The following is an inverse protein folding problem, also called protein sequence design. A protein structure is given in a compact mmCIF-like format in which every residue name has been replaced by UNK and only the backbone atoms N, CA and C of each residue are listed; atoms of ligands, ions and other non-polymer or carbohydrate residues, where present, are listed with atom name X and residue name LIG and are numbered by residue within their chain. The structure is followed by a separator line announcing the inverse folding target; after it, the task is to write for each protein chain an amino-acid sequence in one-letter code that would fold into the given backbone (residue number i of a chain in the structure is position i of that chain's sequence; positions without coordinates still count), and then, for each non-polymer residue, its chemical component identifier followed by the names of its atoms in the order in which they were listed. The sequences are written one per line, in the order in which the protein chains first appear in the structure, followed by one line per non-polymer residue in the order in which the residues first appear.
data_IF_539061825615
#
_entry.id   IF_539061825615
#
_cell.length_a   1.000
_cell.length_b   1.000
_cell.length_c   1.000
_cell.angle_alpha   90.00
_cell.angle_beta   90.00
_cell.angle_gamma   90.00
#
_symmetry.space_group_name_H-M   'P 1'
#
loop_
_entity.id
_entity.type
_entity.pdbx_description
1 polymer ?
#
# COMPACT_ATOMS: atom_id res chain seq x y z
N UNK A 1 8.92 18.41 6.32
CA UNK A 1 10.50 17.46 6.73
C UNK A 1 10.72 16.25 5.74
N UNK A 2 11.31 15.88 5.50
CA UNK A 2 12.40 14.50 5.34
C UNK A 2 12.07 14.10 6.31
N UNK A 3 12.10 12.23 6.08
CA UNK A 3 12.13 11.44 7.18
C UNK A 3 13.57 11.64 7.41
N UNK A 4 13.52 11.07 8.96
CA UNK A 4 15.10 10.67 9.17
C UNK A 4 14.91 9.18 9.86
N UNK A 5 16.34 8.84 9.82
CA UNK A 5 16.57 7.59 10.48
C UNK A 5 16.44 7.76 11.99
N UNK A 6 15.16 6.36 12.81
CA UNK A 6 14.93 7.19 14.09
C UNK A 6 13.86 7.61 14.10
N UNK A 7 13.20 8.51 13.01
CA UNK A 7 11.96 8.61 13.41
C UNK A 7 10.68 8.34 13.39
N UNK A 8 9.87 8.62 14.42
CA UNK A 8 8.28 7.41 14.31
C UNK A 8 7.84 7.30 13.12
N UNK A 9 7.25 6.09 12.57
CA UNK A 9 6.23 6.07 11.76
C UNK A 9 5.45 7.15 11.50
N UNK A 10 5.18 7.88 10.82
CA UNK A 10 3.87 9.08 10.46
C UNK A 10 2.85 8.52 10.60
N UNK A 11 1.85 9.20 11.08
CA UNK A 11 0.21 8.39 11.16
C UNK A 11 -0.17 8.36 9.95
N UNK A 12 -1.02 7.27 9.60
CA UNK A 12 -2.25 7.23 8.77
C UNK A 12 -3.46 7.16 8.75
N UNK A 13 -4.15 8.01 9.74
CA UNK A 13 -5.42 8.31 10.08
C UNK A 13 -5.83 9.04 8.83
N UNK A 14 -4.94 9.78 8.12
CA UNK A 14 -5.35 11.12 6.75
C UNK A 14 -6.02 9.77 5.58
N UNK A 15 -6.13 8.71 6.06
CA UNK A 15 -6.66 7.68 4.42
C UNK A 15 -8.22 7.92 4.62
N UNK A 16 -8.59 8.26 3.70
CA UNK A 16 -10.19 8.03 3.61
C UNK A 16 -10.72 6.47 3.34
N UNK A 17 -10.20 5.74 2.84
CA UNK A 17 -10.45 4.66 2.67
C UNK A 17 -9.45 3.42 2.70
N UNK A 18 -9.57 2.25 3.07
CA UNK A 18 -8.68 0.80 3.23
C UNK A 18 -9.14 0.07 2.49
N UNK A 19 -8.23 -0.61 1.53
CA UNK A 19 -8.48 -1.53 1.12
C UNK A 19 -7.42 -2.67 0.78
N UNK A 20 -7.98 -4.33 1.29
CA UNK A 20 -7.58 -5.23 2.09
C UNK A 20 -6.71 -5.05 3.33
N UNK A 21 -7.68 -4.20 4.26
CA UNK A 21 -7.69 -4.58 5.71
C UNK A 21 -8.58 -3.19 6.10
N UNK A 22 -8.10 -3.17 7.68
CA UNK A 22 -8.47 -1.35 8.17
C UNK A 22 -6.90 -1.07 8.68
N UNK A 23 -7.08 0.75 9.50
CA UNK A 23 -5.97 1.09 9.97
C UNK A 23 -5.65 0.48 10.78
N UNK A 24 -6.42 -0.07 11.96
CA UNK A 24 -5.98 -1.02 13.17
C UNK A 24 -4.62 -2.21 12.66
N UNK A 25 -5.33 -3.01 11.52
CA UNK A 25 -4.72 -4.36 10.95
C UNK A 25 -3.68 -3.85 10.51
N UNK A 26 -3.49 -2.84 10.01
CA UNK A 26 -2.09 -2.23 9.36
C UNK A 26 -1.03 -1.99 10.30
N UNK A 27 -1.52 -1.12 11.28
CA UNK A 27 -0.68 -0.60 12.45
C UNK A 27 -0.06 -1.86 13.03
N UNK A 28 -0.90 -2.79 13.94
CA UNK A 28 -0.87 -3.90 14.13
C UNK A 28 0.49 -5.22 13.23
N UNK A 29 0.26 -5.43 11.98
CA UNK A 29 0.93 -5.73 10.78
C UNK A 29 2.31 -5.52 10.95
N UNK A 30 2.42 -3.93 10.75
CA UNK A 30 3.38 -2.99 10.51
C UNK A 30 4.41 -3.24 11.85
N UNK A 31 4.09 -3.49 13.21
CA UNK A 31 4.70 -3.42 14.08
C UNK A 31 6.03 -4.30 14.10
N UNK A 32 7.04 -3.86 14.59
CA UNK A 32 8.47 -4.08 15.04
C UNK A 32 8.73 -4.90 13.52
N UNK A 33 8.22 -4.64 12.16
CA UNK A 33 8.57 -5.14 11.12
C UNK A 33 8.90 -4.29 10.35
N UNK A 34 10.07 -4.33 9.03
CA UNK A 34 10.20 -3.47 8.30
C UNK A 34 9.30 -3.00 6.94
N UNK A 35 8.72 -2.01 6.77
CA UNK A 35 7.66 -1.47 6.07
C UNK A 35 8.09 -0.84 4.77
N UNK A 36 7.72 -1.31 3.76
CA UNK A 36 7.96 -0.14 2.27
C UNK A 36 6.58 0.20 2.29
N UNK A 37 6.97 1.61 2.29
CA UNK A 37 5.51 2.13 1.85
C UNK A 37 5.73 2.88 0.16
N UNK A 38 4.60 2.48 -0.72
CA UNK A 38 4.42 2.84 -1.89
C UNK A 38 3.73 4.17 -2.12
N UNK A 39 4.32 5.10 -2.51
CA UNK A 39 2.92 6.03 -3.48
C UNK A 39 2.81 5.91 -4.18
N UNK A 40 1.51 5.87 -5.15
CA UNK A 40 0.74 5.09 -6.48
C UNK A 40 -0.13 6.08 -6.74
N UNK A 41 -0.64 6.05 -8.05
CA UNK A 41 -1.73 6.95 -8.56
C UNK A 41 -1.95 6.18 -9.47
N UNK A 42 -3.78 5.76 -9.61
CA UNK A 42 -4.39 5.15 -10.82
C UNK A 42 -4.20 5.41 -12.14
N UNK A 43 -3.86 7.10 -12.12
CA UNK A 43 -3.45 7.68 -13.40
C UNK A 43 -2.52 8.27 -13.50
N UNK A 44 -1.22 7.27 -13.04
CA UNK A 44 0.50 7.50 -13.38
C UNK A 44 0.72 6.36 -13.77
N UNK A 45 0.75 6.11 -15.16
CA UNK A 45 1.50 5.48 -16.26
C UNK A 45 2.93 4.82 -15.41
N UNK A 46 3.86 5.57 -15.26
CA UNK A 46 5.36 5.55 -14.77
C UNK A 46 4.46 4.67 -13.29
N UNK A 47 3.93 4.51 -12.21
CA UNK A 47 3.58 4.07 -11.07
C UNK A 47 3.53 2.26 -11.65
N UNK A 48 2.16 2.08 -12.62
CA UNK A 48 2.02 1.01 -13.24
C UNK A 48 3.18 0.35 -13.72
N UNK A 49 4.11 0.61 -14.91
CA UNK A 49 5.50 0.39 -14.78
C UNK A 49 6.04 -0.25 -14.00
N UNK A 50 6.41 0.68 -12.35
CA UNK A 50 7.05 -0.21 -11.35
C UNK A 50 6.49 -0.90 -10.63
N UNK A 51 5.03 -1.07 -10.55
CA UNK A 51 3.99 -2.45 -9.82
C UNK A 51 4.85 -3.55 -10.36
N UNK A 52 5.58 -3.94 -11.20
CA UNK A 52 6.14 -5.64 -11.56
C UNK A 52 7.60 -5.81 -10.40
N UNK A 53 8.22 -4.74 -10.40
CA UNK A 53 9.02 -4.31 -9.50
C UNK A 53 8.92 -4.55 -7.88
N UNK A 54 7.51 -4.27 -7.90
CA UNK A 54 7.65 -4.03 -5.98
C UNK A 54 7.00 -5.61 -5.59
N UNK A 55 6.27 -5.84 -6.70
CA UNK A 55 5.56 -7.37 -6.69
C UNK A 55 7.04 -8.68 -6.50
N UNK A 56 8.24 -8.25 -7.05
CA UNK A 56 9.33 -8.91 -7.18
C UNK A 56 10.12 -8.74 -5.56
N UNK A 57 9.99 -7.69 -5.23
CA UNK A 57 10.31 -6.93 -3.78
C UNK A 57 9.36 -7.63 -2.68
N UNK A 58 8.41 -7.30 -2.77
CA UNK A 58 7.74 -8.20 -2.08
C UNK A 58 7.49 -9.78 -2.15
N UNK A 59 7.77 -10.45 -2.87
CA UNK A 59 7.62 -11.86 -2.92
C UNK A 59 9.08 -12.23 -2.63
N UNK A 60 10.05 -11.82 -2.46
CA UNK A 60 11.38 -12.19 -2.31
C UNK A 60 11.65 -11.53 -0.33
N UNK A 61 10.92 -10.61 -0.36
CA UNK A 61 11.53 -10.11 1.13
C UNK A 61 10.08 -10.51 2.47
N UNK A 62 8.93 -11.01 1.90
CA UNK A 62 7.71 -10.94 2.17
C UNK A 62 7.93 -11.86 3.04
N UNK A 63 8.29 -13.03 2.95
CA UNK A 63 9.02 -14.28 3.82
C UNK A 63 10.13 -14.09 4.86
N UNK A 64 10.60 -12.71 4.68
CA UNK A 64 11.88 -12.17 5.76
C UNK A 64 11.21 -11.40 6.73
N UNK A 65 9.56 -11.06 6.36
CA UNK A 65 8.95 -10.26 7.42
C UNK A 65 8.65 -8.44 6.76
N UNK A 66 9.05 -8.40 5.60
CA UNK A 66 9.22 -6.95 5.18
C UNK A 66 7.15 -6.44 4.63
N UNK A 67 6.75 -6.07 5.31
CA UNK A 67 5.36 -5.41 4.76
C UNK A 67 5.55 -4.27 3.85
N UNK A 68 4.18 -4.19 3.08
CA UNK A 68 3.87 -3.62 1.84
C UNK A 68 2.92 -2.44 2.30
N UNK A 69 2.64 -1.29 2.28
CA UNK A 69 1.78 -0.11 2.32
C UNK A 69 1.82 0.43 1.07
N UNK A 70 0.43 0.27 0.25
CA UNK A 70 0.24 0.88 -1.29
C UNK A 70 -0.32 2.11 -0.93
N UNK A 71 0.12 3.65 -0.64
CA UNK A 71 -0.79 4.82 -0.50
C UNK A 71 -1.50 5.50 -2.09
N UNK A 72 -2.20 4.92 -2.35
CA UNK A 72 -2.81 5.54 -3.20
C UNK A 72 -3.37 7.57 -3.36
N UNK A 73 -2.71 8.01 -4.03
CA UNK A 73 -2.65 9.51 -3.61
C UNK A 73 -3.25 10.39 -5.63
N UNK A 74 -4.77 10.82 -5.55
CA UNK A 74 -5.38 10.64 -6.69
C UNK A 74 -4.42 12.30 -6.83
N UNK A 75 -4.44 12.45 -8.54
CA UNK A 75 -4.15 13.90 -8.52
C UNK A 75 -5.19 14.32 -9.19
N UNK A 76 -6.04 14.02 -9.32
CA UNK A 76 -7.33 14.46 -10.06
C UNK A 76 -8.64 13.34 -9.13
N UNK A 77 -9.51 14.48 -9.39
CA UNK A 77 -10.62 14.11 -8.28
C UNK A 77 -11.59 13.04 -8.99
N UNK A 78 -11.65 12.59 -10.30
CA UNK A 78 -11.79 11.03 -10.98
C UNK A 78 -11.31 10.09 -10.52
N UNK A 79 -10.33 10.26 -10.05
CA UNK A 79 -8.86 9.15 -9.47
C UNK A 79 -9.09 9.03 -8.22
N UNK A 80 -9.98 9.32 -7.65
CA UNK A 80 -10.31 9.57 -5.72
C UNK A 80 -11.89 8.57 -5.81
N UNK A 81 -12.10 7.93 -7.05
CA UNK A 81 -13.36 7.31 -7.30
C UNK A 81 -12.99 5.75 -6.49
N UNK A 82 -13.35 5.50 -5.70
CA UNK A 82 -13.27 4.23 -5.15
C UNK A 82 -13.35 2.90 -6.15
N UNK A 83 -14.65 2.74 -7.23
CA UNK A 83 -14.55 1.85 -8.01
C UNK A 83 -13.30 1.76 -9.03
N UNK A 84 -12.35 2.51 -9.38
CA UNK A 84 -11.50 3.16 -10.44
C UNK A 84 -10.48 2.25 -9.49
N UNK A 85 -10.31 2.65 -8.72
CA UNK A 85 -9.64 2.34 -7.93
C UNK A 85 -9.25 0.85 -7.15
N UNK A 86 -10.34 0.48 -7.06
CA UNK A 86 -10.42 -0.97 -6.67
C UNK A 86 -10.13 -1.89 -8.49
N UNK A 87 -10.89 -1.67 -9.39
CA UNK A 87 -10.16 -2.08 -10.27
C UNK A 87 -8.85 -2.06 -10.80
N UNK A 88 -7.76 -0.70 -10.64
CA UNK A 88 -6.70 -0.70 -10.63
C UNK A 88 -5.49 -1.42 -9.51
N UNK A 89 -6.43 -1.92 -8.51
CA UNK A 89 -5.86 -2.76 -7.24
C UNK A 89 -5.69 -4.15 -7.76
N UNK A 90 -7.13 -4.13 -8.59
CA UNK A 90 -7.15 -6.35 -9.30
C UNK A 90 -5.91 -5.73 -10.29
N UNK A 91 -6.00 -4.93 -11.41
CA UNK A 91 -5.25 -5.15 -12.51
C UNK A 91 -3.69 -4.94 -12.15
N UNK A 92 -3.32 -4.49 -11.17
CA UNK A 92 -2.09 -4.69 -10.72
C UNK A 92 -1.48 -5.34 -9.87
N UNK A 93 -2.56 -6.25 -9.20
CA UNK A 93 -2.47 -7.52 -7.95
C UNK A 93 -1.68 -6.72 -6.87
N UNK A 94 -2.05 -6.26 -6.40
CA UNK A 94 -1.83 -4.72 -5.66
C UNK A 94 -3.01 -5.57 -4.21
N UNK A 95 -2.56 -7.04 -3.48
CA UNK A 95 -2.98 -7.71 -2.39
C UNK A 95 -1.76 -8.22 -1.84
N UNK A 96 -2.68 -8.19 -0.78
CA UNK A 96 -1.79 -8.45 0.47
C UNK A 96 -1.24 -10.30 0.26
N UNK A 97 0.01 -10.52 0.50
CA UNK A 97 0.21 -12.28 0.46
C UNK A 97 0.09 -12.43 1.20
N UNK A 98 0.26 -12.17 2.65
CA UNK A 98 0.35 -13.14 4.12
C UNK A 98 -1.13 -13.26 4.12
N UNK A 99 -1.81 -14.63 4.52
CA UNK A 99 -3.30 -15.24 4.62
C UNK A 99 -3.89 -14.58 5.46
N UNK A 100 -3.67 -13.34 5.53
CA UNK A 100 -4.63 -12.19 6.40
C UNK A 100 -6.04 -12.65 6.37
N UNK A 101 -7.19 -13.18 6.53
CA UNK A 101 -8.41 -12.53 6.32
C UNK A 101 -9.07 -11.32 5.86
N UNK A 102 -9.36 -11.23 4.45
CA UNK A 102 -10.31 -10.21 3.98
C UNK A 102 -11.42 -9.86 4.67
N UNK A 103 -11.84 -8.77 5.57
CA UNK A 103 -12.94 -8.53 6.36
C UNK A 103 -13.76 -8.54 5.10
N UNK A 104 -15.07 -9.16 5.54
CA UNK A 104 -16.33 -9.17 4.32
C UNK A 104 -16.90 -7.99 4.37
#
# INVERSE_FOLDING_TARGET
MPMRIGDAMPSLEGATTWFNGSLEDTLEHTKGNPVLVHFWAVSCGICKDKMPQLNDIKAKYGALGLKTIAVHMPRYEHSAISTTVSEAIEANKITRTDGGRQPA
#
